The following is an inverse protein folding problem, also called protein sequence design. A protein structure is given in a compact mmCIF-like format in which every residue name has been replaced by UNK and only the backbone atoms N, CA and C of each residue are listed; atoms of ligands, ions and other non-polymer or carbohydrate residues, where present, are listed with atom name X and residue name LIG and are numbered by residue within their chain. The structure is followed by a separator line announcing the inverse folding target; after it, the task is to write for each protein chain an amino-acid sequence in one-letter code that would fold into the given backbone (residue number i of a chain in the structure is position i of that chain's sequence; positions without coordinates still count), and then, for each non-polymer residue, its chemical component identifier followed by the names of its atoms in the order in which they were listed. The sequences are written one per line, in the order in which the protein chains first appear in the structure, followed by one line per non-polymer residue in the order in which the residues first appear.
data_IF_400667950053
#
_entry.id   IF_400667950053
#
_cell.length_a   1.000
_cell.length_b   1.000
_cell.length_c   1.000
_cell.angle_alpha   90.00
_cell.angle_beta   90.00
_cell.angle_gamma   90.00
#
_symmetry.space_group_name_H-M   'P 1'
#
loop_
_entity.id
_entity.type
_entity.pdbx_description
1 polymer ?
#
# COMPACT_ATOMS: atom_id res chain seq x y z
N UNK A 1 -6.11 -1.68 26.48
CA UNK A 1 -5.99 -1.77 24.66
C UNK A 1 -7.04 -2.32 23.62
N UNK A 2 -7.94 -1.47 22.87
CA UNK A 2 -9.16 -1.79 23.03
C UNK A 2 -8.66 -3.53 21.94
N UNK A 3 -9.96 -4.14 22.21
CA UNK A 3 -10.37 -5.72 21.63
C UNK A 3 -9.32 -6.02 20.31
N UNK A 4 -8.57 -6.79 19.81
CA UNK A 4 -8.46 -7.20 18.18
C UNK A 4 -9.67 -7.75 17.80
N UNK A 5 -10.04 -6.64 16.58
CA UNK A 5 -11.19 -6.95 15.75
C UNK A 5 -11.13 -8.22 14.23
N UNK A 6 -11.59 -9.19 14.61
CA UNK A 6 -11.24 -10.62 14.15
C UNK A 6 -11.71 -10.08 12.51
N UNK A 7 -11.30 -9.99 11.17
CA UNK A 7 -11.29 -10.06 10.21
C UNK A 7 -12.89 -11.17 9.45
N UNK A 8 -13.84 -10.72 8.98
CA UNK A 8 -15.01 -11.61 8.71
C UNK A 8 -14.50 -12.82 7.83
N UNK A 9 -13.26 -12.51 7.37
CA UNK A 9 -12.79 -13.39 5.88
C UNK A 9 -11.46 -13.15 5.54
N UNK A 10 -10.77 -13.97 4.71
CA UNK A 10 -9.34 -13.93 4.44
C UNK A 10 -9.63 -13.99 2.63
N UNK A 11 -8.50 -13.28 1.82
CA UNK A 11 -7.83 -13.04 0.67
C UNK A 11 -6.51 -13.76 0.02
N UNK A 12 -6.77 -14.56 -0.80
CA UNK A 12 -5.77 -15.55 -1.24
C UNK A 12 -5.48 -14.79 -2.65
N UNK A 13 -4.35 -14.50 -2.68
CA UNK A 13 -3.38 -13.94 -3.85
C UNK A 13 -3.16 -14.50 -5.14
N UNK A 14 -3.87 -14.17 -6.22
CA UNK A 14 -3.25 -15.20 -8.06
C UNK A 14 -1.44 -15.21 -7.84
N UNK A 15 -0.37 -14.80 -7.49
CA UNK A 15 0.47 -14.82 -7.20
C UNK A 15 0.52 -16.18 -6.51
N UNK A 16 0.37 -16.40 -5.36
CA UNK A 16 0.47 -17.77 -4.30
C UNK A 16 -0.38 -19.13 -5.37
N UNK A 17 -1.52 -18.53 -5.63
CA UNK A 17 -2.16 -19.90 -6.80
C UNK A 17 -1.23 -20.67 -7.66
N UNK A 18 0.00 -19.58 -7.84
CA UNK A 18 0.73 -20.61 -9.53
C UNK A 18 1.20 -21.79 -8.96
N UNK A 19 1.85 -21.87 -7.07
CA UNK A 19 2.30 -23.13 -6.78
C UNK A 19 0.97 -24.22 -6.71
N UNK A 20 -0.46 -23.43 -6.31
CA UNK A 20 -1.56 -24.91 -5.64
C UNK A 20 -2.08 -25.07 -7.24
N UNK A 21 -1.71 -24.22 -8.34
CA UNK A 21 -2.04 -25.12 -9.80
C UNK A 21 -1.47 -26.38 -10.34
N UNK A 22 -0.51 -26.56 -9.46
CA UNK A 22 0.82 -27.80 -10.14
C UNK A 22 0.42 -28.93 -9.05
N UNK A 23 -0.68 -28.97 -8.18
CA UNK A 23 -0.55 -29.59 -7.23
C UNK A 23 -2.22 -30.79 -7.61
N UNK A 24 -2.81 -31.86 -7.69
CA UNK A 24 -3.33 -32.68 -7.35
C UNK A 24 -4.38 -32.27 -6.85
N UNK A 25 -5.67 -32.71 -7.29
CA UNK A 25 -7.06 -32.42 -7.04
C UNK A 25 -7.11 -32.64 -5.34
N UNK A 26 -6.54 -34.17 -5.27
CA UNK A 26 -6.90 -34.52 -3.64
C UNK A 26 -5.63 -33.21 -2.74
N UNK A 27 -4.67 -32.95 -3.31
CA UNK A 27 -3.50 -32.44 -2.47
C UNK A 27 -3.82 -30.62 -2.06
N UNK A 28 -4.45 -30.24 -3.60
CA UNK A 28 -5.63 -28.72 -3.12
C UNK A 28 -6.88 -28.92 -2.23
N UNK A 29 -7.58 -29.89 -2.09
CA UNK A 29 -8.54 -30.54 -1.25
C UNK A 29 -8.27 -30.50 -0.03
N UNK A 30 -6.87 -31.18 0.15
CA UNK A 30 -6.27 -31.23 1.99
C UNK A 30 -5.88 -29.90 2.22
N UNK A 31 -5.19 -29.56 1.54
CA UNK A 31 -4.40 -28.07 1.31
C UNK A 31 -5.88 -26.75 1.75
N UNK A 32 -6.59 -26.61 1.27
CA UNK A 32 -7.73 -25.69 0.93
C UNK A 32 -8.25 -25.86 2.77
N UNK A 33 -8.84 -26.87 2.88
CA UNK A 33 -9.67 -27.45 4.43
C UNK A 33 -8.48 -26.92 5.50
N UNK A 34 -6.72 -27.70 5.35
CA UNK A 34 -6.16 -27.04 6.49
C UNK A 34 -6.22 -25.91 6.50
N UNK A 35 -6.07 -24.58 4.94
CA UNK A 35 -6.54 -23.59 5.50
C UNK A 35 -7.95 -22.28 6.25
N UNK A 36 -9.13 -23.32 5.84
CA UNK A 36 -10.35 -23.25 6.41
C UNK A 36 -10.56 -23.57 7.76
N UNK A 37 -9.93 -24.37 8.27
CA UNK A 37 -9.69 -25.08 9.45
C UNK A 37 -8.66 -23.67 10.54
N UNK A 38 -7.64 -23.42 10.07
CA UNK A 38 -6.60 -22.68 10.60
C UNK A 38 -7.49 -21.24 10.49
N UNK A 39 -8.24 -20.47 9.65
CA UNK A 39 -8.84 -19.28 9.39
C UNK A 39 -10.04 -19.41 10.10
N UNK A 40 -10.70 -20.38 10.70
CA UNK A 40 -12.15 -20.43 11.71
C UNK A 40 -11.49 -20.48 13.12
N UNK A 41 -10.25 -21.64 13.54
CA UNK A 41 -10.13 -22.13 14.72
C UNK A 41 -9.11 -21.44 15.47
N UNK A 42 -8.41 -20.99 14.38
CA UNK A 42 -6.73 -20.63 14.48
C UNK A 42 -5.65 -21.84 14.81
N UNK A 43 -6.56 -22.93 14.45
CA UNK A 43 -5.38 -24.36 14.89
C UNK A 43 -4.79 -24.41 13.69
N UNK A 44 -3.14 -24.67 14.27
CA UNK A 44 -2.16 -25.58 13.18
C UNK A 44 -2.70 -26.77 12.60
N UNK A 45 -3.07 -27.71 11.53
CA UNK A 45 -3.74 -28.72 11.20
C UNK A 45 -2.33 -29.76 11.62
N UNK A 46 -2.39 -30.62 12.42
CA UNK A 46 -1.59 -31.69 12.75
C UNK A 46 -1.62 -32.79 11.35
N UNK A 47 -0.16 -33.51 11.07
CA UNK A 47 0.03 -34.56 10.22
C UNK A 47 -0.14 -34.56 8.97
N UNK A 48 -0.15 -32.96 8.22
CA UNK A 48 -0.33 -32.74 6.86
C UNK A 48 1.23 -33.79 6.42
N UNK A 49 0.80 -34.02 4.61
CA UNK A 49 1.98 -34.10 3.89
C UNK A 49 2.95 -32.88 3.81
N UNK A 50 4.40 -33.44 3.87
CA UNK A 50 5.38 -32.04 3.62
C UNK A 50 4.72 -31.11 3.15
N UNK A 51 4.45 -31.18 1.38
CA UNK A 51 4.52 -30.23 0.51
C UNK A 51 3.41 -29.09 0.51
N UNK A 52 2.39 -29.92 0.98
CA UNK A 52 1.53 -29.28 1.95
C UNK A 52 1.46 -28.23 3.16
N UNK A 53 2.19 -29.01 4.14
CA UNK A 53 2.71 -28.11 5.17
C UNK A 53 3.61 -26.75 4.89
N UNK A 54 4.68 -27.31 3.94
CA UNK A 54 5.14 -26.17 3.48
C UNK A 54 4.55 -25.18 2.92
N UNK A 55 3.44 -25.31 2.00
CA UNK A 55 2.80 -24.58 1.18
C UNK A 55 1.74 -24.05 2.36
N UNK A 56 1.12 -24.62 2.90
CA UNK A 56 0.39 -23.97 4.64
C UNK A 56 1.47 -22.80 4.72
N UNK A 57 2.63 -22.78 5.39
CA UNK A 57 3.38 -22.30 6.05
C UNK A 57 3.63 -20.69 5.15
N UNK A 58 3.15 -20.81 3.89
CA UNK A 58 4.33 -19.78 3.08
C UNK A 58 2.41 -18.65 3.00
N UNK A 59 1.17 -18.98 3.30
CA UNK A 59 0.14 -19.08 3.20
C UNK A 59 -0.66 -17.98 4.28
N UNK A 60 0.04 -18.95 5.30
CA UNK A 60 0.00 -18.46 6.89
C UNK A 60 0.72 -16.89 7.37
N UNK A 61 1.95 -17.06 6.55
CA UNK A 61 2.62 -15.92 6.79
C UNK A 61 1.71 -14.49 5.93
N UNK A 62 1.15 -15.14 4.81
CA UNK A 62 0.82 -13.38 3.98
C UNK A 62 -0.26 -13.21 5.15
N UNK A 63 -1.29 -14.22 5.48
CA UNK A 63 -3.07 -14.24 6.12
C UNK A 63 -2.37 -12.98 7.32
N UNK A 64 -1.30 -13.70 8.08
CA UNK A 64 -1.16 -13.08 9.25
C UNK A 64 -0.43 -11.80 8.98
N UNK A 65 0.24 -11.00 7.65
CA UNK A 65 0.73 -9.77 7.28
C UNK A 65 -0.60 -8.66 7.29
N UNK A 66 -2.00 -9.87 6.71
CA UNK A 66 -2.89 -8.95 6.65
C UNK A 66 -3.91 -8.55 7.32
N UNK A 67 -4.01 -9.49 8.39
CA UNK A 67 -4.27 -9.13 9.72
C UNK A 67 -3.86 -8.10 10.44
N UNK A 68 -2.47 -8.38 10.55
CA UNK A 68 -1.61 -7.04 10.84
C UNK A 68 -2.10 -5.59 10.51
N UNK A 69 -2.19 -6.13 9.49
CA UNK A 69 -2.24 -4.40 8.41
C UNK A 69 -4.03 -3.61 8.69
N UNK A 70 -4.74 -5.05 8.73
CA UNK A 70 -5.94 -4.50 8.92
C UNK A 70 -6.04 -4.07 10.00
N UNK A 71 -5.31 -4.62 11.13
CA UNK A 71 -6.03 -3.98 12.64
C UNK A 71 -5.27 -2.83 12.71
N UNK A 72 -4.29 -2.66 12.16
CA UNK A 72 -3.82 -1.19 12.12
C UNK A 72 -4.53 -0.12 11.70
N UNK A 73 -5.58 -0.52 10.21
CA UNK A 73 -6.47 0.09 9.78
C UNK A 73 -7.68 0.51 10.48
N UNK A 74 -8.19 -0.37 11.35
CA UNK A 74 -9.22 -0.58 12.06
C UNK A 74 -8.82 0.47 14.17
N UNK A 75 -7.63 0.35 14.07
CA UNK A 75 -7.12 1.49 15.42
C UNK A 75 -7.22 2.43 14.84
N UNK A 76 -6.81 3.14 13.56
CA UNK A 76 -6.71 4.19 12.97
C UNK A 76 -8.11 4.82 13.11
N UNK A 77 -9.00 3.83 12.12
CA UNK A 77 -10.49 4.65 12.28
C UNK A 77 -10.73 4.43 13.53
N UNK A 78 -10.92 3.59 14.58
CA UNK A 78 -11.02 3.97 16.12
C UNK A 78 -10.90 5.13 16.85
N UNK A 79 -9.25 5.74 16.41
CA UNK A 79 -8.90 6.52 17.21
C UNK A 79 -9.26 7.95 16.04
N UNK A 80 -9.53 8.19 15.30
CA UNK A 80 -10.42 8.83 14.30
C UNK A 80 -11.78 8.82 14.85
N UNK A 81 -12.61 7.86 15.09
CA UNK A 81 -13.95 8.11 15.53
C UNK A 81 -14.06 8.59 17.20
N UNK A 82 -12.88 8.32 17.98
CA UNK A 82 -13.01 8.53 19.53
C UNK A 82 -12.94 10.28 19.57
N UNK A 83 -11.64 10.76 18.88
CA UNK A 83 -11.29 12.11 18.28
C UNK A 83 -12.42 12.88 17.95
N UNK A 84 -13.24 12.37 17.01
CA UNK A 84 -14.31 13.12 16.57
C UNK A 84 -15.57 13.00 17.65
N UNK A 85 -15.84 12.16 18.69
CA UNK A 85 -16.46 12.15 19.90
C UNK A 85 -16.10 13.22 20.89
N UNK A 86 -14.77 12.97 20.99
CA UNK A 86 -14.64 14.12 22.33
C UNK A 86 -14.33 15.87 21.89
N UNK A 87 -13.88 16.11 20.26
CA UNK A 87 -14.84 17.45 19.95
C UNK A 87 -15.83 17.36 19.73
N UNK A 88 -16.49 17.80 21.12
CA UNK A 88 -18.03 17.93 21.69
C UNK A 88 -19.01 18.49 19.93
N UNK A 89 -20.26 18.14 20.49
CA UNK A 89 -21.02 19.01 19.37
C UNK A 89 -20.87 20.58 19.32
N UNK A 90 -19.81 21.22 18.89
CA UNK A 90 -20.14 22.51 18.44
C UNK A 90 -20.42 22.30 17.25
N UNK A 91 -22.29 21.71 16.89
CA UNK A 91 -22.52 22.10 15.58
C UNK A 91 -22.69 23.43 15.67
N UNK A 92 -21.68 24.17 14.66
CA UNK A 92 -21.91 24.76 14.15
C UNK A 92 -21.82 24.23 12.68
N UNK A 93 -23.25 23.97 12.11
CA UNK A 93 -23.07 23.33 10.80
C UNK A 93 -23.36 24.67 10.47
N UNK A 94 -22.41 24.90 9.79
CA UNK A 94 -22.35 26.30 8.35
C UNK A 94 -22.38 25.41 7.24
N UNK A 95 -23.99 25.44 6.22
CA UNK A 95 -24.21 24.87 5.36
C UNK A 95 -23.21 24.83 3.98
N UNK A 96 -22.54 23.90 3.88
CA UNK A 96 -21.85 24.00 2.52
C UNK A 96 -22.84 23.59 1.14
N UNK A 97 -23.23 25.44 1.17
CA UNK A 97 -23.90 25.87 0.03
C UNK A 97 -22.87 25.22 -1.57
N UNK A 98 -23.59 24.31 -1.79
CA UNK A 98 -23.79 23.11 -2.82
C UNK A 98 -24.33 24.76 -4.34
N UNK A 99 -22.91 24.70 -4.88
CA UNK A 99 -23.44 25.47 -6.04
C UNK A 99 -21.91 24.88 -7.31
N UNK A 100 -21.94 24.36 -8.15
CA UNK A 100 -21.04 23.67 -9.14
C UNK A 100 -20.72 25.21 -9.49
N UNK A 101 -18.99 24.45 -10.15
CA UNK A 101 -18.33 25.24 -11.47
C UNK A 101 -17.43 26.42 -10.84
N UNK A 102 -16.28 26.74 -11.09
CA UNK A 102 -15.29 27.73 -11.36
C UNK A 102 -14.34 27.83 -9.44
N UNK A 103 -13.28 27.40 -10.06
CA UNK A 103 -12.00 28.90 -10.40
C UNK A 103 -11.57 28.78 -8.35
N UNK A 104 -10.24 28.50 -8.68
CA UNK A 104 -9.01 29.24 -7.81
C UNK A 104 -8.64 29.03 -6.58
N UNK A 105 -7.15 28.64 -6.48
CA UNK A 105 -6.43 28.08 -5.85
C UNK A 105 -6.29 29.65 -4.44
N UNK A 106 -6.37 28.97 -3.17
CA UNK A 106 -4.79 29.99 -2.23
C UNK A 106 -4.71 29.26 -1.23
N UNK A 107 -2.91 28.83 -1.06
CA UNK A 107 -1.93 29.24 -0.19
C UNK A 107 -2.22 28.09 1.03
N UNK A 108 -1.04 26.78 1.40
CA UNK A 108 -1.09 26.32 1.90
C UNK A 108 -0.54 26.84 3.55
N UNK A 109 -0.89 26.55 4.87
CA UNK A 109 -0.70 27.15 6.11
C UNK A 109 1.02 26.36 6.34
N UNK A 110 1.89 27.15 6.69
CA UNK A 110 3.06 26.47 7.45
C UNK A 110 3.39 25.46 8.62
N UNK A 111 3.88 24.52 8.63
CA UNK A 111 3.71 23.86 9.05
C UNK A 111 5.49 23.85 9.88
N UNK A 112 6.08 23.48 11.00
CA UNK A 112 7.20 23.67 11.62
C UNK A 112 8.15 22.37 11.08
N UNK A 113 9.29 22.64 11.20
CA UNK A 113 10.62 21.70 11.33
C UNK A 113 10.57 20.54 13.07
N UNK A 114 10.54 19.40 12.54
CA UNK A 114 11.37 18.30 13.38
C UNK A 114 12.22 17.80 13.04
N UNK A 115 13.69 17.54 13.34
CA UNK A 115 14.35 16.74 12.72
C UNK A 115 14.79 15.39 13.51
N UNK A 116 14.87 14.60 13.00
CA UNK A 116 14.52 13.82 13.28
C UNK A 116 15.37 12.15 12.68
N UNK A 117 16.80 12.24 12.57
CA UNK A 117 17.97 11.20 11.79
C UNK A 117 18.16 10.10 12.76
N UNK A 118 18.05 9.16 11.51
CA UNK A 118 18.65 7.49 11.80
C UNK A 118 19.05 7.23 10.75
N UNK A 119 20.44 6.61 10.47
CA UNK A 119 20.75 6.12 9.42
C UNK A 119 20.93 4.60 9.71
N UNK A 120 21.29 4.21 8.44
CA UNK A 120 21.51 2.68 8.11
C UNK A 120 20.24 1.94 7.69
N UNK A 121 20.48 0.93 6.11
CA UNK A 121 22.19 0.47 5.56
C UNK A 121 21.75 0.33 4.32
N UNK A 122 22.88 0.14 3.16
CA UNK A 122 22.61 -0.65 2.45
C UNK A 122 21.72 -1.08 1.09
N UNK A 123 22.07 0.00 0.10
CA UNK A 123 21.44 -0.63 -1.33
C UNK A 123 22.90 -0.97 -2.50
N UNK A 124 22.72 -2.12 -2.30
CA UNK A 124 23.66 -2.78 -3.63
C UNK A 124 22.30 -2.40 -5.07
N UNK A 125 23.06 -2.13 -5.58
CA UNK A 125 22.57 -1.49 -7.00
C UNK A 125 21.86 -2.92 -7.80
N UNK A 126 20.80 -2.32 -8.07
CA UNK A 126 19.69 -3.26 -8.92
C UNK A 126 19.07 -1.71 -9.23
N UNK A 127 19.12 -1.15 -9.93
CA UNK A 127 18.40 0.33 -10.18
C UNK A 127 17.46 0.01 -10.90
N UNK A 128 16.37 -0.36 -10.76
CA UNK A 128 14.63 0.36 -11.05
C UNK A 128 13.93 -0.25 -9.78
N UNK A 129 13.34 1.40 -9.79
CA UNK A 129 12.63 1.79 -8.42
C UNK A 129 11.31 1.23 -8.33
N UNK A 130 10.82 0.11 -8.89
CA UNK A 130 9.73 -1.03 -9.08
C UNK A 130 9.55 -1.71 -8.41
N UNK A 131 9.72 -1.69 -6.79
CA UNK A 131 9.88 -3.28 -6.01
C UNK A 131 8.44 -2.41 -5.26
N UNK A 132 7.82 -2.71 -5.82
CA UNK A 132 5.99 -2.75 -5.33
C UNK A 132 5.51 -2.06 -4.09
N UNK A 133 5.65 -0.61 -5.05
CA UNK A 133 5.09 0.47 -3.74
C UNK A 133 4.13 0.59 -3.48
N UNK A 134 3.36 0.67 -2.50
CA UNK A 134 1.75 0.76 -2.39
C UNK A 134 1.16 1.64 -2.49
N UNK A 135 1.66 2.84 -2.98
CA UNK A 135 1.32 3.72 -4.41
C UNK A 135 2.07 4.20 -5.43
N UNK A 136 2.39 4.05 -6.36
CA UNK A 136 3.25 4.63 -7.30
C UNK A 136 3.22 5.75 -7.92
N UNK A 137 1.73 6.20 -8.39
CA UNK A 137 1.59 7.64 -8.69
C UNK A 137 1.59 8.77 -7.83
N UNK A 138 2.09 8.84 -6.27
CA UNK A 138 2.30 9.53 -5.17
C UNK A 138 3.86 9.26 -4.71
N UNK A 139 4.58 8.80 -4.95
CA UNK A 139 5.65 8.80 -5.10
C UNK A 139 6.83 9.25 -6.37
N UNK A 140 6.06 8.92 -7.83
CA UNK A 140 6.66 9.59 -9.02
C UNK A 140 6.24 10.90 -9.20
N UNK A 141 5.16 11.45 -8.56
CA UNK A 141 4.59 13.03 -8.10
C UNK A 141 5.95 13.77 -7.53
N UNK A 142 6.39 12.85 -5.78
CA UNK A 142 7.58 13.69 -5.03
C UNK A 142 8.60 13.60 -5.67
N UNK A 143 8.83 11.92 -6.40
CA UNK A 143 10.17 12.51 -7.22
C UNK A 143 10.58 13.13 -8.11
N UNK A 144 9.55 13.57 -9.21
CA UNK A 144 9.16 14.24 -10.28
C UNK A 144 9.25 15.47 -9.77
N UNK A 145 8.32 15.88 -8.97
CA UNK A 145 8.44 17.43 -8.07
C UNK A 145 10.01 17.89 -7.51
N UNK A 146 10.63 17.01 -6.81
CA UNK A 146 11.52 17.51 -6.01
C UNK A 146 12.86 17.58 -6.98
N UNK A 147 13.17 17.20 -8.03
CA UNK A 147 13.95 17.33 -8.84
C UNK A 147 14.18 18.91 -9.51
N UNK A 148 15.71 19.62 -9.40
CA UNK A 148 15.74 20.88 -9.73
C UNK A 148 16.31 21.33 -10.85
N UNK A 149 16.96 20.30 -11.75
CA UNK A 149 17.42 20.28 -12.74
C UNK A 149 16.90 19.51 -14.00
N UNK A 150 16.88 19.77 -15.52
CA UNK A 150 16.72 19.12 -16.50
C UNK A 150 17.18 17.45 -16.66
N UNK A 151 18.10 17.56 -16.45
CA UNK A 151 19.08 16.37 -16.68
C UNK A 151 19.17 15.12 -16.13
N UNK A 152 18.82 15.52 -14.10
CA UNK A 152 18.22 14.57 -13.63
C UNK A 152 16.98 14.00 -13.79
N UNK A 153 15.75 14.76 -14.10
CA UNK A 153 14.56 14.62 -14.38
C UNK A 153 14.72 13.24 -15.97
N UNK A 154 15.01 13.64 -16.89
CA UNK A 154 15.56 12.54 -17.79
C UNK A 154 16.52 11.66 -17.36
N UNK A 155 17.27 11.51 -16.76
CA UNK A 155 17.67 10.55 -16.03
C UNK A 155 16.81 9.47 -15.12
N UNK A 156 15.98 10.31 -14.84
CA UNK A 156 15.12 9.43 -13.42
C UNK A 156 14.17 8.91 -14.62
N UNK A 157 13.71 9.46 -15.44
CA UNK A 157 12.45 9.24 -16.53
C UNK A 157 13.42 8.22 -17.53
N UNK A 158 14.48 7.90 -17.94
CA UNK A 158 15.45 6.81 -18.86
C UNK A 158 15.64 5.93 -18.22
N UNK A 159 16.23 6.03 -16.73
CA UNK A 159 17.27 4.89 -16.58
C UNK A 159 16.47 4.26 -15.49
N UNK A 160 16.12 5.21 -14.68
CA UNK A 160 15.48 4.69 -13.05
C UNK A 160 13.52 4.36 -13.25
N UNK A 161 13.37 4.79 -14.29
CA UNK A 161 11.53 4.25 -14.42
C UNK A 161 11.51 3.39 -15.54
N UNK A 162 10.95 2.09 -14.84
CA UNK A 162 10.50 0.67 -15.69
C UNK A 162 9.97 1.35 -16.32
N UNK A 163 9.44 0.42 -18.18
CA UNK A 163 8.90 0.98 -18.76
C UNK A 163 7.08 0.95 -18.43
N UNK A 164 6.83 0.26 -17.70
CA UNK A 164 5.38 0.04 -16.88
C UNK A 164 4.81 1.36 -16.22
N UNK A 165 5.94 1.89 -15.72
CA UNK A 165 5.79 3.32 -14.98
C UNK A 165 5.72 4.75 -16.04
N UNK A 166 6.30 4.17 -17.52
CA UNK A 166 6.23 4.97 -18.07
C UNK A 166 4.88 4.83 -19.28
N UNK A 167 3.63 3.70 -18.87
CA UNK A 167 3.26 3.60 -19.69
C UNK A 167 1.83 3.84 -18.85
N UNK A 168 1.83 4.48 -16.96
CA UNK A 168 0.85 5.22 -16.75
C UNK A 168 1.18 6.53 -17.61
N UNK A 169 -0.21 6.71 -17.92
CA UNK A 169 -0.83 7.99 -18.65
C UNK A 169 -0.55 9.59 -17.46
N UNK A 170 -0.81 9.08 -15.91
CA UNK A 170 -0.96 10.17 -15.06
C UNK A 170 0.73 10.46 -14.72
N UNK A 171 1.32 9.49 -14.39
CA UNK A 171 2.56 9.61 -14.40
C UNK A 171 3.61 10.13 -15.32
N UNK A 172 3.20 9.80 -16.45
CA UNK A 172 4.11 10.61 -17.64
C UNK A 172 3.57 11.79 -18.06
N UNK A 173 1.91 12.48 -17.63
CA UNK A 173 1.66 13.70 -17.57
C UNK A 173 2.64 14.91 -16.70
N UNK A 174 2.64 14.08 -15.26
CA UNK A 174 3.55 14.50 -14.41
C UNK A 174 5.13 15.01 -15.00
N UNK A 175 5.68 13.98 -15.68
CA UNK A 175 7.33 13.99 -16.33
C UNK A 175 7.12 15.11 -17.03
N UNK A 176 6.13 15.15 -18.18
CA UNK A 176 6.00 16.63 -19.58
C UNK A 176 5.94 17.90 -18.67
N UNK A 177 4.69 17.85 -17.67
CA UNK A 177 4.37 18.96 -16.92
C UNK A 177 5.82 19.48 -16.29
N UNK A 178 6.58 18.91 -15.90
CA UNK A 178 7.96 19.15 -14.96
C UNK A 178 8.75 19.38 -16.18
N UNK A 179 9.07 19.13 -17.73
CA UNK A 179 9.68 18.51 -18.35
C UNK A 179 9.65 20.50 -18.57
N UNK A 180 8.09 20.81 -18.97
CA UNK A 180 8.07 22.03 -19.58
C UNK A 180 8.19 22.55 -18.52
N UNK A 181 8.23 22.74 -17.66
CA UNK A 181 9.11 23.93 -16.23
C UNK A 181 10.41 24.40 -16.34
N UNK A 182 11.03 23.54 -17.14
CA UNK A 182 12.86 23.47 -17.23
C UNK A 182 13.21 24.31 -18.83
N UNK A 183 11.77 24.12 -19.56
CA UNK A 183 12.17 24.42 -21.13
C UNK A 183 11.48 26.27 -21.56
N UNK A 184 10.86 26.54 -20.17
CA UNK A 184 10.63 28.09 -20.48
C UNK A 184 11.74 28.73 -19.79
#
# INVERSE_FOLDING_TARGET
MDEPFDREGFVIYKHLCLTVCKMSDEEIGQWFRAIVEFQIDRCIPENLDPKIDILFDLFKRQFEKDDKKYQKRVNANRRIAKNRKNKGQNNEWSPMESNGKVGYQSLPMVTDKDKGKDKGKDKDKDNTLDIIMENPRKTAKIEIQNIGNKEDLIDLWENLYSDTWKQDSKIKEMYENKLSEFEN
#
